data_IF_648624815205
#
_entry.id   IF_648624815205
#
_cell.length_a   1.000
_cell.length_b   1.000
_cell.length_c   1.000
_cell.angle_alpha   90.00
_cell.angle_beta   90.00
_cell.angle_gamma   90.00
#
_symmetry.space_group_name_H-M   'P 1'
#
loop_
_entity.id
_entity.type
_entity.pdbx_description
1 polymer ?
#
# COMPACT_ATOMS: atom_id res chain seq x y z
N UNK A 1 -24.66 -3.77 -12.88
CA UNK A 1 -25.38 -4.39 -12.02
C UNK A 1 -25.80 -4.00 -10.74
N UNK A 2 -26.71 -3.78 -9.76
CA UNK A 2 -26.91 -3.05 -8.80
C UNK A 2 -26.10 -2.42 -8.03
N UNK A 3 -26.43 -0.80 -8.11
CA UNK A 3 -25.23 -0.53 -6.68
C UNK A 3 -26.77 -0.55 -5.89
N UNK A 4 -26.84 -1.68 -4.71
CA UNK A 4 -27.88 -2.12 -4.15
C UNK A 4 -26.59 -1.65 -2.87
N UNK A 5 -26.57 -0.69 -2.40
CA UNK A 5 -25.85 -0.36 -0.81
C UNK A 5 -26.22 -1.12 0.06
N UNK A 6 -25.62 -2.38 0.35
CA UNK A 6 -26.01 -3.27 1.30
C UNK A 6 -25.68 -2.81 2.63
N UNK A 7 -26.24 -2.31 3.84
CA UNK A 7 -26.21 -1.82 4.65
C UNK A 7 -26.85 -2.44 5.63
N UNK A 8 -25.88 -3.24 6.54
CA UNK A 8 -26.03 -3.43 7.93
C UNK A 8 -27.20 -3.65 8.62
N UNK A 9 -27.43 -2.08 9.10
CA UNK A 9 -28.34 -1.70 9.73
C UNK A 9 -29.73 -1.94 9.31
N UNK A 10 -29.83 -2.21 8.12
CA UNK A 10 -31.70 -2.72 7.71
C UNK A 10 -31.80 -3.89 8.00
N UNK A 11 -30.90 -4.77 8.49
CA UNK A 11 -31.07 -6.55 8.63
C UNK A 11 -31.99 -7.03 9.44
N UNK A 12 -32.54 -7.90 9.53
CA UNK A 12 -33.40 -8.45 10.70
C UNK A 12 -32.46 -8.25 12.22
N UNK A 13 -33.14 -7.78 12.96
CA UNK A 13 -32.54 -8.13 14.60
C UNK A 13 -32.34 -9.75 14.34
N UNK A 14 -31.27 -10.22 15.39
CA UNK A 14 -31.77 -11.30 15.92
C UNK A 14 -31.03 -11.66 17.45
N UNK A 15 -30.89 -12.70 18.26
CA UNK A 15 -30.62 -13.45 19.13
C UNK A 15 -29.36 -14.59 18.93
N UNK A 16 -29.86 -15.24 18.02
CA UNK A 16 -29.51 -16.24 17.26
C UNK A 16 -29.90 -16.62 15.83
N UNK A 17 -29.16 -17.36 15.35
CA UNK A 17 -29.35 -17.72 13.43
C UNK A 17 -31.01 -18.61 13.52
N UNK A 18 -31.74 -18.86 14.29
CA UNK A 18 -33.14 -19.63 14.48
C UNK A 18 -34.76 -18.48 14.39
N UNK A 19 -33.40 -17.22 14.72
CA UNK A 19 -34.93 -15.92 14.92
C UNK A 19 -34.53 -15.55 13.24
N UNK A 20 -33.60 -15.86 12.49
CA UNK A 20 -33.53 -15.29 11.42
C UNK A 20 -34.58 -15.96 10.30
N UNK A 21 -34.80 -15.43 8.99
CA UNK A 21 -35.42 -16.08 8.22
C UNK A 21 -34.87 -16.69 7.22
N UNK A 22 -35.73 -17.77 6.75
CA UNK A 22 -34.85 -18.99 5.84
C UNK A 22 -34.22 -18.39 4.43
N UNK A 23 -33.11 -18.70 4.80
CA UNK A 23 -31.82 -18.31 3.36
C UNK A 23 -31.28 -17.26 4.13
N UNK A 24 -30.78 -16.81 5.27
CA UNK A 24 -29.84 -16.30 5.73
C UNK A 24 -28.61 -17.03 6.21
N UNK A 25 -27.68 -17.02 6.32
CA UNK A 25 -26.36 -17.95 6.76
C UNK A 25 -26.18 -17.41 8.18
N UNK A 26 -26.19 -16.13 9.03
CA UNK A 26 -25.69 -16.27 9.90
C UNK A 26 -26.52 -14.52 11.28
N UNK A 27 -26.01 -14.72 12.54
CA UNK A 27 -26.67 -14.00 13.32
C UNK A 27 -25.34 -13.41 14.01
N UNK A 28 -24.83 -12.19 13.80
CA UNK A 28 -23.83 -11.73 14.27
C UNK A 28 -24.21 -10.21 14.40
N UNK A 29 -23.40 -10.32 15.60
CA UNK A 29 -22.64 -8.56 16.33
C UNK A 29 -22.02 -7.54 15.28
N UNK A 30 -22.79 -6.16 15.06
CA UNK A 30 -22.07 -5.48 14.78
C UNK A 30 -21.51 -4.06 15.76
N UNK A 31 -20.73 -3.71 15.54
CA UNK A 31 -19.49 -3.10 16.04
C UNK A 31 -20.51 -1.70 17.05
N UNK A 32 -21.36 -1.09 15.98
CA UNK A 32 -22.12 0.03 16.32
C UNK A 32 -23.85 -0.04 16.59
N UNK A 33 -24.25 -1.55 16.65
CA UNK A 33 -25.49 -1.45 17.01
C UNK A 33 -25.68 -2.40 17.99
N UNK A 34 -27.04 -2.14 19.00
CA UNK A 34 -26.74 -2.86 20.34
C UNK A 34 -27.16 -4.63 19.71
N UNK A 35 -28.49 -4.84 19.27
CA UNK A 35 -28.47 -5.89 18.54
C UNK A 35 -27.92 -6.45 17.64
N UNK A 36 -27.94 -8.03 17.51
CA UNK A 36 -27.27 -8.55 16.60
C UNK A 36 -28.12 -8.72 15.03
N UNK A 37 -27.71 -8.90 13.97
CA UNK A 37 -28.16 -8.53 12.67
C UNK A 37 -28.06 -9.57 11.80
N UNK A 38 -28.81 -10.61 11.54
CA UNK A 38 -29.54 -11.40 10.29
C UNK A 38 -28.53 -10.98 8.83
N UNK A 39 -27.50 -12.07 8.56
CA UNK A 39 -26.66 -12.00 7.13
C UNK A 39 -26.83 -13.09 6.22
N UNK A 40 -27.04 -12.45 5.37
CA UNK A 40 -27.92 -13.37 4.43
C UNK A 40 -26.73 -14.40 3.69
N UNK A 41 -25.70 -13.66 3.44
CA UNK A 41 -24.47 -14.20 2.56
C UNK A 41 -23.35 -13.20 3.30
N UNK A 42 -22.34 -13.96 4.07
CA UNK A 42 -21.37 -13.29 4.59
C UNK A 42 -20.13 -12.72 3.26
N UNK A 43 -20.21 -13.23 1.59
CA UNK A 43 -19.98 -12.27 0.90
C UNK A 43 -20.20 -11.22 0.70
N UNK A 44 -21.34 -10.67 1.12
CA UNK A 44 -21.87 -9.51 1.21
C UNK A 44 -21.01 -8.31 2.01
N UNK A 45 -20.44 -8.85 3.26
CA UNK A 45 -19.40 -8.49 3.90
C UNK A 45 -17.93 -8.24 3.56
N UNK A 46 -17.33 -9.95 3.13
CA UNK A 46 -16.41 -9.67 2.69
C UNK A 46 -16.18 -10.86 1.94
N UNK A 47 -15.56 -10.14 0.61
CA UNK A 47 -15.46 -10.85 -0.70
C UNK A 47 -14.69 -12.30 -0.32
N UNK A 48 -13.22 -12.19 0.25
CA UNK A 48 -12.48 -13.39 0.74
C UNK A 48 -12.74 -13.04 2.47
N UNK A 49 -12.04 -14.80 2.92
CA UNK A 49 -12.49 -14.75 4.08
C UNK A 49 -13.42 -14.75 4.73
N UNK A 50 -13.27 -14.19 6.26
CA UNK A 50 -14.62 -14.13 7.33
C UNK A 50 -14.90 -13.21 8.19
N UNK A 51 -16.09 -12.28 7.73
CA UNK A 51 -16.07 -10.91 8.89
C UNK A 51 -15.49 -11.06 10.42
N UNK A 52 -14.56 -10.54 10.62
CA UNK A 52 -14.47 -9.44 11.90
C UNK A 52 -15.47 -10.15 13.22
N UNK A 53 -15.34 -10.58 14.15
CA UNK A 53 -16.63 -10.57 15.24
C UNK A 53 -15.83 -9.20 16.28
N UNK A 54 -17.38 -8.32 17.05
CA UNK A 54 -18.26 -7.70 16.18
C UNK A 54 -17.90 -7.11 14.15
N UNK A 55 -18.98 -7.22 13.44
CA UNK A 55 -18.49 -6.87 12.11
C UNK A 55 -18.61 -5.28 12.41
N UNK A 56 -17.52 -4.27 11.50
CA UNK A 56 -17.42 -3.40 11.90
C UNK A 56 -16.73 -3.02 10.48
N UNK A 57 -17.26 -1.63 9.46
CA UNK A 57 -16.91 -1.02 8.62
C UNK A 57 -15.66 -0.83 8.61
N UNK A 58 -14.91 -0.19 7.62
CA UNK A 58 -13.77 0.21 7.36
C UNK A 58 -13.00 1.36 6.14
N UNK A 59 -12.35 2.01 6.27
CA UNK A 59 -12.31 2.90 5.28
C UNK A 59 -10.40 2.50 4.75
N UNK A 60 -9.63 1.81 5.76
CA UNK A 60 -8.40 1.72 5.94
C UNK A 60 -8.21 0.58 6.76
N UNK A 61 -7.30 -0.27 6.30
CA UNK A 61 -6.77 -1.25 6.92
C UNK A 61 -6.43 -0.96 8.70
N UNK A 62 -6.05 0.03 9.06
CA UNK A 62 -6.00 0.60 10.66
C UNK A 62 -7.34 0.46 11.10
N UNK A 63 -8.34 0.22 10.69
CA UNK A 63 -9.26 0.34 11.42
C UNK A 63 -10.01 -1.21 11.64
N UNK A 64 -9.09 -1.91 11.26
CA UNK A 64 -9.52 -3.24 11.38
C UNK A 64 -8.79 -3.98 12.46
N UNK A 65 -7.42 -3.40 12.77
CA UNK A 65 -6.75 -3.29 13.86
C UNK A 65 -7.25 -3.23 15.67
N UNK A 66 -7.11 -3.59 16.27
CA UNK A 66 -7.41 -2.79 17.66
C UNK A 66 -6.39 -2.06 18.23
N UNK A 67 -6.10 -1.68 19.45
CA UNK A 67 -5.24 -1.94 20.09
C UNK A 67 -3.96 -2.15 19.77
N UNK A 68 -3.84 -2.85 19.00
CA UNK A 68 -2.68 -3.77 18.62
C UNK A 68 -2.72 -4.12 17.24
N UNK A 69 -1.85 -4.19 16.52
CA UNK A 69 -1.67 -4.74 15.05
C UNK A 69 -0.98 -5.79 15.10
N UNK A 70 -0.88 -6.41 16.46
CA UNK A 70 0.13 -7.76 16.32
C UNK A 70 -0.76 -8.75 17.48
N UNK A 71 -1.91 -9.04 16.97
CA UNK A 71 -2.78 -10.33 18.07
C UNK A 71 -2.26 -11.53 16.53
N UNK A 72 -0.57 -12.25 16.85
CA UNK A 72 -0.86 -12.81 15.95
C UNK A 72 -0.85 -14.14 15.30
N UNK A 73 -2.64 -14.20 15.48
CA UNK A 73 -3.55 -15.62 15.24
C UNK A 73 -4.02 -15.36 14.20
N UNK A 74 -4.29 -14.32 13.50
CA UNK A 74 -5.00 -13.93 12.21
C UNK A 74 -4.14 -12.23 11.15
N UNK A 75 -4.78 -12.48 10.17
CA UNK A 75 -4.14 -11.66 9.10
C UNK A 75 -5.55 -10.90 8.70
N UNK A 76 -5.68 -10.10 8.78
CA UNK A 76 -6.72 -9.11 9.04
C UNK A 76 -6.79 -7.82 7.57
N UNK A 77 -7.45 -7.01 7.16
CA UNK A 77 -7.78 -6.19 6.18
C UNK A 77 -8.86 -5.36 6.44
N UNK A 78 -8.61 -4.69 5.32
CA UNK A 78 -10.29 -3.53 5.22
C UNK A 78 -10.27 -4.00 3.83
N UNK A 79 -11.57 -4.98 3.28
CA UNK A 79 -12.05 -5.36 2.19
C UNK A 79 -12.63 -4.59 1.14
N UNK A 80 -11.53 -3.79 0.19
CA UNK A 80 -11.84 -2.78 -0.15
C UNK A 80 -12.64 -3.11 -1.32
N UNK A 81 -13.61 -3.79 -1.56
CA UNK A 81 -14.81 -4.13 -1.97
C UNK A 81 -16.15 -3.76 -1.34
N UNK A 82 -16.20 -4.23 -0.13
CA UNK A 82 -17.36 -4.11 0.31
C UNK A 82 -16.89 -3.40 1.88
N UNK A 83 -15.82 -2.83 1.83
CA UNK A 83 -15.51 -1.81 2.83
C UNK A 83 -15.64 -1.94 4.57
N UNK A 84 -15.79 -3.65 4.52
CA UNK A 84 -15.84 -4.01 6.50
C UNK A 84 -14.40 -4.84 6.89
N UNK A 85 -13.97 -5.27 7.53
CA UNK A 85 -12.93 -5.61 8.30
C UNK A 85 -13.31 -7.29 8.17
N UNK A 86 -11.99 -7.95 7.42
CA UNK A 86 -12.45 -9.23 7.26
C UNK A 86 -10.84 -9.74 7.99
N UNK A 87 -11.03 -11.01 7.90
CA UNK A 87 -10.29 -12.13 8.85
C UNK A 87 -10.09 -13.58 7.98
N UNK A 88 -8.72 -13.92 8.09
CA UNK A 88 -8.41 -15.49 8.19
C UNK A 88 -7.39 -15.77 9.15
N UNK A 89 -7.28 -16.79 9.05
CA UNK A 89 -6.34 -17.96 9.98
C UNK A 89 -4.83 -17.92 9.41
N UNK A 90 -3.67 -17.29 10.32
CA UNK A 90 -2.47 -17.30 9.46
C UNK A 90 -1.99 -18.42 8.93
N UNK A 91 -2.85 -19.90 9.51
CA UNK A 91 -2.44 -21.16 8.55
C UNK A 91 -3.45 -21.92 7.62
N UNK A 92 -4.86 -20.75 6.89
CA UNK A 92 -5.41 -21.30 6.43
C UNK A 92 -4.90 -21.35 5.23
N UNK A 93 -5.25 -22.93 4.34
CA UNK A 93 -5.20 -22.85 3.03
C UNK A 93 -5.81 -21.84 1.75
N UNK A 94 -6.29 -21.18 2.49
CA UNK A 94 -7.57 -20.46 1.71
C UNK A 94 -6.27 -19.14 1.09
N UNK A 95 -6.00 -19.36 -0.51
CA UNK A 95 -5.25 -18.10 -1.23
C UNK A 95 -6.31 -16.52 -1.48
N UNK A 96 -5.89 -15.83 -0.28
CA UNK A 96 -6.46 -14.69 -0.12
C UNK A 96 -5.16 -13.54 0.58
N UNK A 97 -4.22 -13.98 -0.14
CA UNK A 97 -3.35 -13.34 0.03
C UNK A 97 -2.59 -12.96 -1.49
N UNK A 98 -2.11 -11.86 -2.11
CA UNK A 98 -0.52 -11.60 -2.49
C UNK A 98 0.10 -12.68 -2.64
N UNK A 99 0.74 -12.98 -4.16
CA UNK A 99 1.74 -13.75 -4.35
C UNK A 99 3.59 -13.62 -3.35
N UNK A 100 3.29 -12.40 -3.05
CA UNK A 100 4.56 -12.49 -1.75
C UNK A 100 4.31 -12.84 -0.47
N UNK A 101 2.46 -13.14 0.13
CA UNK A 101 2.26 -14.11 1.12
C UNK A 101 2.29 -13.41 2.22
N UNK A 102 2.20 -12.01 1.96
CA UNK A 102 2.60 -11.02 3.27
C UNK A 102 1.04 -9.84 2.87
N UNK A 103 0.67 -9.83 1.51
CA UNK A 103 -0.23 -8.38 1.14
C UNK A 103 -2.01 -8.96 0.84
N UNK A 104 -2.58 -8.96 2.06
CA UNK A 104 -4.06 -9.23 1.69
C UNK A 104 -4.71 -8.94 0.45
N UNK A 105 -5.28 -10.14 -0.39
CA UNK A 105 -5.87 -9.83 -1.82
C UNK A 105 -6.83 -8.46 -1.84
N UNK A 106 -7.55 -8.93 -0.77
CA UNK A 106 -8.88 -7.71 -1.07
C UNK A 106 -8.24 -6.79 -0.38
N UNK A 107 -7.81 -6.52 -0.04
CA UNK A 107 -7.12 -5.17 1.14
C UNK A 107 -6.52 -4.21 -0.22
N UNK A 108 -6.13 -5.15 -1.73
CA UNK A 108 -5.77 -3.99 -2.74
C UNK A 108 -6.78 -3.86 -3.66
N UNK A 109 -6.52 -3.14 -4.06
CA UNK A 109 -7.22 -2.03 -5.48
C UNK A 109 -7.61 -2.90 -6.28
N UNK A 110 -8.67 -2.85 -7.26
CA UNK A 110 -9.08 -3.93 -8.36
C UNK A 110 -7.90 -3.67 -9.20
N UNK A 111 -7.39 -4.65 -10.17
CA UNK A 111 -7.09 -3.99 -11.71
C UNK A 111 -8.32 -3.65 -12.81
N UNK A 112 -7.19 -3.01 -13.47
CA UNK A 112 -8.56 -2.64 -14.54
C UNK A 112 -8.42 -3.87 -15.85
N UNK A 113 -9.49 -4.09 -16.46
CA UNK A 113 -9.97 -5.32 -17.54
C UNK A 113 -9.36 -6.18 -17.32
N UNK A 114 -9.46 -6.92 -15.73
CA UNK A 114 -9.23 -8.16 -15.33
C UNK A 114 -10.66 -8.77 -15.97
N UNK A 115 -9.93 -10.56 -16.08
CA UNK A 115 -11.05 -11.32 -16.67
C UNK A 115 -10.63 -12.57 -15.51
N UNK A 116 -11.57 -12.85 -14.78
CA UNK A 116 -12.57 -13.65 -13.20
C UNK A 116 -11.70 -14.61 -13.71
N UNK A 117 -11.73 -15.48 -14.82
CA UNK A 117 -11.67 -16.50 -15.37
C UNK A 117 -9.64 -16.76 -15.21
N UNK A 118 -9.24 -15.62 -15.65
CA UNK A 118 -7.54 -16.00 -15.60
C UNK A 118 -6.71 -15.52 -14.56
N UNK A 119 -5.92 -16.19 -13.76
CA UNK A 119 -4.92 -15.67 -12.48
C UNK A 119 -4.27 -14.43 -12.73
N UNK A 120 -3.55 -14.43 -13.94
CA UNK A 120 -2.93 -13.39 -14.26
C UNK A 120 -3.60 -12.15 -15.62
N UNK A 121 -3.92 -11.83 -14.75
CA UNK A 121 -5.25 -10.87 -16.06
C UNK A 121 -5.03 -9.69 -15.59
N UNK A 122 -5.64 -8.42 -16.66
CA UNK A 122 -5.79 -7.05 -16.22
C UNK A 122 -4.11 -6.47 -16.44
N UNK A 123 -4.75 -4.85 -15.92
CA UNK A 123 -3.62 -3.77 -15.70
C UNK A 123 -3.81 -3.48 -14.16
N UNK A 124 -2.85 -2.98 -13.82
CA UNK A 124 -2.68 -2.40 -11.89
C UNK A 124 -2.26 -0.81 -12.41
N UNK A 125 -3.35 -0.12 -12.00
CA UNK A 125 -2.95 1.31 -11.85
C UNK A 125 -1.69 1.76 -11.24
N UNK A 126 -1.05 1.18 -10.06
CA UNK A 126 0.32 1.07 -9.79
C UNK A 126 1.30 0.43 -10.91
N UNK A 127 2.34 1.35 -11.20
CA UNK A 127 3.43 1.11 -12.44
C UNK A 127 4.31 0.51 -11.65
N UNK A 128 4.43 -0.50 -10.41
CA UNK A 128 4.67 -1.56 -9.66
C UNK A 128 4.27 -2.70 -9.66
N UNK A 129 2.86 -2.90 -9.83
CA UNK A 129 1.63 -4.07 -9.01
C UNK A 129 2.04 -4.60 -10.49
N UNK A 130 1.51 -5.76 -10.37
CA UNK A 130 0.48 -6.74 -10.94
C UNK A 130 -0.76 -6.94 -11.07
N UNK A 131 -1.23 -7.59 -11.73
CA UNK A 131 -2.50 -8.50 -11.58
C UNK A 131 -2.33 -9.79 -11.18
N UNK A 132 -3.22 -9.44 -10.10
CA UNK A 132 -3.58 -11.22 -9.63
C UNK A 132 -5.26 -11.39 -9.73
N UNK A 133 -5.38 -12.66 -9.49
CA UNK A 133 -7.16 -12.51 -9.48
C UNK A 133 -7.62 -11.48 -9.69
N UNK A 134 -7.43 -10.25 -10.62
CA UNK A 134 -8.10 -10.01 -10.86
C UNK A 134 -7.78 -8.35 -9.45
N UNK A 135 -7.09 -8.32 -8.69
CA UNK A 135 -6.69 -7.53 -7.81
C UNK A 135 -4.73 -7.01 -7.79
N UNK A 136 -4.34 -5.87 -7.68
CA UNK A 136 -3.44 -5.31 -8.02
C UNK A 136 -2.35 -5.86 -7.14
N UNK A 137 -1.92 -6.56 -6.88
CA UNK A 137 -0.94 -7.34 -5.71
C UNK A 137 0.62 -6.67 -6.15
N UNK A 138 1.91 -6.43 -5.16
CA UNK A 138 3.35 -6.29 -5.25
C UNK A 138 3.64 -7.34 -5.74
N UNK A 139 4.96 -6.68 -6.41
CA UNK A 139 5.87 -8.09 -7.56
C UNK A 139 6.47 -8.88 -6.77
N UNK A 140 6.62 -10.12 -6.99
CA UNK A 140 6.50 -11.35 -6.31
C UNK A 140 7.81 -11.34 -6.41
N UNK A 141 8.27 -11.03 -4.95
CA UNK A 141 9.83 -11.18 -4.05
C UNK A 141 10.13 -12.62 -4.32
N UNK A 142 11.06 -13.04 -5.45
CA UNK A 142 11.16 -14.55 -4.86
C UNK A 142 12.43 -15.19 -4.33
N UNK A 143 11.97 -15.31 -3.39
CA UNK A 143 13.06 -16.05 -2.37
C UNK A 143 14.07 -14.73 -1.61
N UNK A 144 14.27 -14.81 -0.29
CA UNK A 144 15.38 -14.00 0.27
C UNK A 144 16.71 -13.93 -0.48
N UNK A 145 17.00 -14.95 -1.56
CA UNK A 145 18.15 -15.44 -1.51
C UNK A 145 18.30 -14.89 -3.57
N UNK A 146 17.10 -14.79 -3.87
CA UNK A 146 17.05 -14.32 -5.54
C UNK A 146 16.29 -13.12 -6.34
N UNK A 147 16.63 -11.95 -5.05
CA UNK A 147 16.05 -10.94 -5.14
C UNK A 147 15.85 -10.05 -6.87
N UNK A 148 14.89 -11.17 -7.11
CA UNK A 148 14.28 -10.35 -8.26
C UNK A 148 12.84 -9.16 -7.80
N UNK A 149 13.49 -8.08 -7.63
CA UNK A 149 12.48 -7.35 -7.02
C UNK A 149 11.63 -6.90 -8.49
N UNK A 150 10.62 -6.32 -8.24
CA UNK A 150 9.45 -5.66 -9.00
C UNK A 150 10.71 -4.39 -9.98
N UNK A 151 10.83 -4.45 -10.90
CA UNK A 151 11.73 -3.44 -11.27
C UNK A 151 10.98 -1.69 -10.96
N UNK A 152 9.71 -1.30 -10.21
CA UNK A 152 9.56 -0.22 -9.63
C UNK A 152 8.46 -0.74 -7.97
N UNK A 153 8.96 0.61 -7.53
CA UNK A 153 8.52 0.45 -5.79
C UNK A 153 6.93 0.07 -6.06
N UNK A 154 6.16 -0.49 -5.11
CA UNK A 154 4.80 -0.67 -4.88
C UNK A 154 3.94 -0.12 -3.59
N UNK A 155 2.94 0.50 -3.83
CA UNK A 155 1.93 1.08 -2.58
C UNK A 155 1.11 -0.24 -1.76
N UNK A 156 1.20 -0.72 -1.13
CA UNK A 156 0.07 -1.34 -0.73
C UNK A 156 -1.03 -0.66 0.30
N UNK A 157 -1.89 -1.34 0.70
CA UNK A 157 -3.30 -0.85 0.98
C UNK A 157 -2.61 -1.01 2.80
N UNK A 158 -1.98 -1.64 3.11
CA UNK A 158 -1.77 -2.01 4.30
C UNK A 158 -0.72 -0.58 5.27
N UNK A 159 -1.46 -0.40 6.50
CA UNK A 159 -1.34 0.97 7.30
C UNK A 159 -0.14 0.58 8.13
N UNK A 160 1.07 1.90 8.02
CA UNK A 160 2.17 1.43 9.32
C UNK A 160 2.34 2.70 9.81
N UNK A 161 3.28 2.83 10.75
CA UNK A 161 3.54 4.26 11.30
C UNK A 161 5.17 4.54 11.31
N UNK A 162 5.45 5.60 10.74
CA UNK A 162 6.39 6.06 10.23
C UNK A 162 7.95 5.74 11.22
N UNK A 163 7.20 6.12 12.92
CA UNK A 163 7.82 5.97 13.60
C UNK A 163 8.06 4.80 14.72
N UNK A 164 7.40 4.07 13.97
CA UNK A 164 7.72 1.99 14.95
C UNK A 164 8.24 1.38 13.13
N UNK A 165 9.25 0.63 14.13
CA UNK A 165 9.91 -0.32 13.24
C UNK A 165 9.07 -1.29 12.51
N UNK A 166 9.71 -1.32 11.43
CA UNK A 166 8.74 -2.35 9.69
C UNK A 166 8.47 -3.68 10.36
N UNK A 167 8.07 -4.42 10.90
CA UNK A 167 7.36 -5.83 11.50
C UNK A 167 8.35 -7.03 10.52
N UNK A 168 9.08 -8.05 11.73
CA UNK A 168 9.96 -8.82 10.79
C UNK A 168 9.47 -9.72 9.46
N UNK A 169 8.19 -9.51 9.24
CA UNK A 169 7.67 -10.59 8.24
C UNK A 169 7.54 -9.60 6.69
N UNK A 170 7.98 -8.25 6.53
CA UNK A 170 7.86 -7.10 5.67
C UNK A 170 8.98 -6.90 5.24
N UNK A 171 9.91 -7.94 4.67
CA UNK A 171 10.90 -7.91 4.53
C UNK A 171 10.96 -6.90 2.33
N UNK A 172 11.98 -6.06 2.68
CA UNK A 172 12.37 -5.08 1.61
C UNK A 172 10.86 -4.10 1.26
N UNK A 173 10.15 -3.58 2.25
CA UNK A 173 9.28 -2.69 2.64
C UNK A 173 10.23 -1.71 3.73
N UNK A 174 9.21 -0.54 3.41
CA UNK A 174 9.56 0.47 4.29
C UNK A 174 8.02 1.49 4.51
N UNK A 175 7.67 1.69 5.13
CA UNK A 175 6.32 2.98 6.07
C UNK A 175 6.64 4.54 5.19
N UNK A 176 6.62 4.50 4.54
CA UNK A 176 6.34 5.92 3.74
C UNK A 176 5.21 7.04 5.10
N UNK A 177 6.31 8.31 5.48
CA UNK A 177 5.61 9.03 6.00
C UNK A 177 4.76 9.77 5.22
N UNK A 178 5.00 9.78 4.20
CA UNK A 178 3.41 10.78 3.93
C UNK A 178 2.03 10.20 3.52
N UNK A 179 2.04 8.80 3.14
CA UNK A 179 0.97 8.08 2.95
C UNK A 179 0.75 7.67 3.96
N UNK A 180 1.55 7.01 4.91
CA UNK A 180 1.29 5.83 5.93
C UNK A 180 1.07 4.54 5.72
N UNK A 181 1.71 4.65 4.48
CA UNK A 181 1.24 2.37 4.28
C UNK A 181 2.27 2.11 3.78
N UNK A 182 2.66 0.93 3.83
CA UNK A 182 3.69 0.38 3.71
C UNK A 182 3.74 0.12 2.32
N UNK A 183 5.16 0.19 1.50
CA UNK A 183 5.96 0.37 0.55
C UNK A 183 6.99 -0.94 0.19
N UNK A 184 6.79 -1.45 -1.20
CA UNK A 184 7.52 -2.60 -1.88
C UNK A 184 8.74 -1.83 -2.09
N UNK A 185 10.18 -1.86 -1.56
CA UNK A 185 10.90 -1.72 -2.86
C UNK A 185 11.13 -2.37 -4.28
N UNK A 186 11.42 -1.09 -4.88
CA UNK A 186 12.11 -2.05 -6.03
C UNK A 186 13.17 -1.72 -6.68
N UNK A 187 14.04 -2.12 -7.78
CA UNK A 187 15.07 -1.60 -8.27
C UNK A 187 15.29 -0.42 -8.75
N UNK A 188 14.13 0.04 -9.10
CA UNK A 188 14.09 1.52 -9.73
C UNK A 188 13.07 2.62 -9.03
N UNK A 189 13.62 3.39 -8.53
CA UNK A 189 12.34 4.96 -8.12
C UNK A 189 11.28 5.05 -8.83
N UNK A 190 10.96 6.43 -8.79
CA UNK A 190 10.04 6.79 -9.35
C UNK A 190 10.45 7.40 -10.87
N UNK A 191 11.54 7.91 -10.71
CA UNK A 191 12.77 8.38 -11.49
C UNK A 191 12.92 8.08 -12.74
N UNK A 192 13.05 6.18 -11.92
CA UNK A 192 13.72 5.50 -13.04
C UNK A 192 15.50 5.12 -13.11
N UNK A 193 15.76 6.14 -11.92
CA UNK A 193 17.05 5.48 -11.40
C UNK A 193 17.62 4.74 -10.39
N UNK A 194 17.88 4.20 -10.51
CA UNK A 194 17.96 2.75 -9.38
C UNK A 194 18.24 3.42 -7.67
N UNK A 195 17.49 2.87 -7.47
CA UNK A 195 17.60 2.73 -5.69
C UNK A 195 18.71 2.89 -5.06
N UNK A 196 19.02 4.20 -4.33
CA UNK A 196 20.20 4.70 -3.72
C UNK A 196 20.00 3.98 -1.97
N UNK A 197 21.45 3.17 -1.67
CA UNK A 197 21.45 2.61 -0.36
C UNK A 197 22.50 3.09 0.47
N UNK A 198 22.24 3.42 1.61
CA UNK A 198 23.17 3.99 2.40
C UNK A 198 23.95 3.01 3.18
N UNK A 199 24.63 3.56 3.94
CA UNK A 199 25.52 2.35 4.86
C UNK A 199 24.79 2.55 6.23
N UNK A 200 24.13 3.74 6.82
CA UNK A 200 23.31 3.65 7.92
C UNK A 200 22.51 2.80 8.31
N UNK A 201 22.40 2.30 9.18
CA UNK A 201 21.53 1.31 9.88
C UNK A 201 20.44 2.15 10.90
N UNK A 202 19.29 1.78 10.55
CA UNK A 202 18.16 2.54 11.18
C UNK A 202 17.11 1.24 11.93
N UNK A 203 16.22 2.02 12.57
CA UNK A 203 15.06 0.93 13.29
C UNK A 203 13.53 1.64 12.66
N UNK A 204 13.88 3.04 12.46
CA UNK A 204 13.25 3.89 11.93
C UNK A 204 13.25 4.87 10.80
N UNK A 205 12.58 5.42 10.47
CA UNK A 205 12.65 6.06 9.33
C UNK A 205 13.40 7.86 9.93
N UNK A 206 13.46 7.80 11.33
CA UNK A 206 13.67 8.95 11.91
C UNK A 206 15.10 8.55 12.14
N UNK A 207 15.77 7.78 12.00
CA UNK A 207 17.32 7.18 12.24
C UNK A 207 17.65 7.83 10.95
N UNK A 208 17.00 7.99 9.69
CA UNK A 208 17.60 8.39 8.42
C UNK A 208 17.61 9.70 8.23
N UNK A 209 17.04 10.36 8.55
CA UNK A 209 17.29 11.66 8.09
C UNK A 209 15.91 12.29 6.90
N UNK A 210 15.82 13.35 6.74
CA UNK A 210 15.10 13.92 5.98
C UNK A 210 15.28 13.48 4.27
N UNK A 211 14.25 13.25 3.90
CA UNK A 211 14.35 12.38 2.19
C UNK A 211 14.84 11.03 2.27
N UNK A 212 14.91 10.36 3.20
CA UNK A 212 15.39 8.92 3.69
C UNK A 212 14.41 8.21 4.13
N UNK A 213 14.20 6.51 3.70
CA UNK A 213 13.51 5.83 4.57
C UNK A 213 13.72 4.83 5.02
N UNK A 214 13.94 4.32 6.11
CA UNK A 214 14.06 2.91 6.50
C UNK A 214 13.40 1.18 5.95
N UNK A 215 14.40 0.88 4.96
CA UNK A 215 14.01 -0.18 5.07
C UNK A 215 14.58 -1.56 5.59
N UNK A 216 13.88 -2.17 5.54
CA UNK A 216 13.90 -3.63 6.29
C UNK A 216 14.67 -4.57 4.92
N UNK A 217 16.10 -4.84 5.33
CA UNK A 217 16.43 -5.72 3.81
C UNK A 217 16.36 -7.32 4.71
N UNK A 218 16.60 -7.76 5.37
CA UNK A 218 15.97 -8.73 6.25
C UNK A 218 15.84 -9.10 7.06
N UNK A 219 15.62 -10.28 8.44
CA UNK A 219 14.96 -10.75 9.62
C UNK A 219 15.97 -9.43 10.55
N UNK A 220 17.36 -9.58 9.85
CA UNK A 220 18.51 -8.70 10.94
C UNK A 220 19.04 -7.37 10.45
N UNK A 221 18.45 -7.41 9.74
CA UNK A 221 18.97 -5.51 8.25
C UNK A 221 18.03 -4.70 7.92
N UNK A 222 17.90 -3.52 9.01
CA UNK A 222 17.65 -2.39 8.48
C UNK A 222 18.86 -1.62 7.98
N UNK A 223 18.58 -0.63 6.72
CA UNK A 223 19.48 0.40 6.51
C UNK A 223 18.44 1.72 5.64
N UNK A 224 19.21 2.75 5.36
CA UNK A 224 18.42 4.08 5.35
C UNK A 224 18.77 4.23 3.51
N UNK A 225 17.90 4.44 2.86
CA UNK A 225 17.62 4.22 1.57
C UNK A 225 17.10 6.14 1.29
N UNK A 226 17.69 6.40 -0.14
CA UNK A 226 16.85 7.65 -0.26
C UNK A 226 15.12 7.13 -0.60
N UNK A 227 14.27 8.36 -0.31
CA UNK A 227 12.98 7.77 -0.45
C UNK A 227 12.42 7.64 -2.08
N UNK A 228 12.13 6.68 -2.41
CA UNK A 228 12.49 6.10 -3.96
C UNK A 228 11.18 6.53 -4.51
N UNK A 229 10.01 7.47 -3.76
CA UNK A 229 8.71 7.77 -4.03
C UNK A 229 8.79 9.21 -4.43
N UNK A 230 10.33 10.11 -4.28
CA UNK A 230 10.54 11.20 -4.43
C UNK A 230 10.63 11.49 -5.98
N UNK A 231 9.61 12.10 -6.60
CA UNK A 231 9.78 12.72 -7.96
C UNK A 231 10.88 14.00 -8.20
N UNK A 232 11.88 13.49 -8.73
CA UNK A 232 13.12 15.00 -9.15
C UNK A 232 12.41 15.30 -9.96
N UNK A 233 12.20 16.34 -10.31
CA UNK A 233 12.23 17.44 -11.46
C UNK A 233 13.49 18.04 -12.01
N UNK A 234 13.79 16.88 -12.80
CA UNK A 234 15.50 17.01 -13.44
C UNK A 234 15.12 18.35 -14.20
N UNK A 235 14.05 18.76 -15.01
CA UNK A 235 13.65 19.87 -15.92
C UNK A 235 13.70 20.84 -14.63
N UNK A 236 13.39 21.70 -14.13
CA UNK A 236 13.51 22.24 -13.06
C UNK A 236 15.22 22.57 -12.88
N UNK A 237 16.00 21.27 -12.43
CA UNK A 237 16.92 21.61 -11.93
C UNK A 237 18.07 22.27 -12.80
N UNK A 238 17.59 21.63 -14.26
CA UNK A 238 18.81 21.72 -15.09
C UNK A 238 18.38 23.22 -15.81
N UNK A 239 17.01 23.68 -15.55
CA UNK A 239 16.73 25.10 -16.19
C UNK A 239 17.62 26.62 -15.29
N UNK A 240 17.51 25.97 -13.53
CA UNK A 240 18.38 26.41 -12.73
C UNK A 240 19.95 26.87 -13.08
N UNK A 241 20.53 25.16 -13.20
CA UNK A 241 21.70 25.60 -13.50
C UNK A 241 22.52 25.93 -14.85
N UNK A 242 21.53 26.22 -16.07
CA UNK A 242 21.87 26.58 -17.02
C UNK A 242 21.73 28.21 -16.72
N UNK A 243 20.66 28.51 -16.11
CA UNK A 243 20.64 29.99 -15.88
C UNK A 243 21.64 30.56 -14.86
N UNK A 244 22.20 29.74 -13.79
CA UNK A 244 23.41 30.18 -13.43
C UNK A 244 24.71 30.24 -13.89
N UNK A 245 24.68 29.79 -15.35
CA UNK A 245 25.57 29.61 -16.35
C UNK A 245 25.54 30.52 -17.75
N UNK A 246 24.46 30.76 -18.10
CA UNK A 246 24.17 31.72 -19.17
C UNK A 246 23.51 33.22 -18.63
N UNK A 247 22.82 33.00 -17.48
CA UNK A 247 23.06 34.65 -17.03
C UNK A 247 23.76 35.67 -16.86
N UNK A 248 25.25 35.17 -16.56
CA UNK A 248 26.70 35.98 -16.46
C UNK A 248 27.36 36.11 -17.93
N UNK A 249 27.09 35.37 -18.34
CA UNK A 249 27.61 35.34 -19.48
C UNK A 249 26.60 36.21 -20.75
N UNK A 250 25.64 36.16 -20.18
CA UNK A 250 25.01 37.05 -21.06
C UNK A 250 25.11 38.58 -20.47
N UNK A 251 25.56 39.09 -19.29
CA UNK A 251 25.50 40.27 -18.30
C UNK A 251 27.19 40.95 -19.19
N UNK A 252 28.05 39.91 -18.66
CA UNK A 252 29.24 39.59 -19.14
C UNK A 252 29.65 40.52 -20.80
N UNK A 253 29.02 39.84 -21.54
CA UNK A 253 28.83 39.89 -22.98
C UNK A 253 28.35 41.66 -23.24
N UNK A 254 27.29 41.48 -22.44
CA UNK A 254 26.37 42.80 -22.75
C UNK A 254 26.96 44.51 -22.25
N UNK A 255 28.08 44.11 -20.76
CA UNK A 255 29.14 45.20 -20.39
C UNK A 255 29.93 45.20 -20.93
N UNK A 256 30.22 44.41 -21.98
CA UNK A 256 31.34 44.70 -23.02
C UNK A 256 30.97 45.35 -24.29
N UNK A 257 29.86 44.80 -24.61
CA UNK A 257 29.56 45.84 -25.79
C UNK A 257 29.32 47.19 -25.79
N UNK A 258 28.70 47.61 -24.40
CA UNK A 258 28.20 49.06 -23.57
C UNK A 258 29.82 49.38 -23.85
N UNK A 259 30.72 49.00 -22.95
CA UNK A 259 32.21 49.74 -22.73
C UNK A 259 32.77 50.34 -24.29
N UNK A 260 32.67 49.03 -24.68
CA UNK A 260 33.21 49.16 -26.81
C UNK A 260 32.73 50.60 -27.32
N UNK A 261 30.86 50.38 -27.16
CA UNK A 261 30.35 51.36 -27.71
C UNK A 261 30.70 52.98 -27.34
N UNK A 262 30.90 53.12 -25.88
CA UNK A 262 30.94 54.59 -25.21
C UNK A 262 32.67 54.80 -25.25
N UNK A 263 33.41 53.91 -25.58
CA UNK A 263 34.83 54.16 -25.84
C UNK A 263 34.93 54.34 -27.27
N UNK A 264 34.47 55.01 -28.18
CA UNK A 264 34.49 55.61 -29.31
C UNK A 264 33.68 57.18 -29.31
#
# INVERSE_FOLDING_TARGET
>A
MSNDTFSLSSNQKCKSLLDCPKGFANCSKVADLDDKRCIKDVREICLGGIPRNPIKSCNRSRDCYGKSMNSGEYIRWCDMGTHFCCKVLSNSTEELMCPDRVTPLYGQDKCEDANETMIYSGRSRQNGGFCYKGYSCPPKITLPHDLTFGSRTFQTNMDCNANEEVDQKFDFMFCHNDTGNLWVMGQYNVNGDEVIKHWTHCNTNNDCGEGLVCVKEDLCRYRCYDDPTLAVNYGSIVAQILAMFFVPIIFLSALVIITVKYLD
#
